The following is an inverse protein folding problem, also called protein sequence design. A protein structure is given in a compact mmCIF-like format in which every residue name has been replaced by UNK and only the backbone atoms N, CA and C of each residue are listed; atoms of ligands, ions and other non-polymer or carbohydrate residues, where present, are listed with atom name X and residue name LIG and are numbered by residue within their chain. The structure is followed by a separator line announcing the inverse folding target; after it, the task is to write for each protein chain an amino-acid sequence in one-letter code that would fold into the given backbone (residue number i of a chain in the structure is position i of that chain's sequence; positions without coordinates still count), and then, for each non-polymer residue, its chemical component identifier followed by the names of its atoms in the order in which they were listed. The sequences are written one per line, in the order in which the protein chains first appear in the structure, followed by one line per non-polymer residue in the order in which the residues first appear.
data_IF_651886088939
#
_entry.id   IF_651886088939
#
_cell.length_a   1.000
_cell.length_b   1.000
_cell.length_c   1.000
_cell.angle_alpha   90.00
_cell.angle_beta   90.00
_cell.angle_gamma   90.00
#
_symmetry.space_group_name_H-M   'P 1'
#
loop_
_entity.id
_entity.type
_entity.pdbx_description
1 polymer ?
#
# COMPACT_ATOMS: atom_id res chain seq x y z
N UNK A 1 9.62 27.27 -1.22
CA UNK A 1 9.81 26.12 -0.35
C UNK A 1 9.52 26.76 0.98
N UNK A 2 8.63 26.04 1.82
CA UNK A 2 7.73 26.12 2.59
C UNK A 2 8.58 25.08 3.61
N UNK A 3 9.16 25.45 5.30
CA UNK A 3 9.69 24.80 6.19
C UNK A 3 8.87 23.89 6.81
N UNK A 4 9.05 22.70 6.81
CA UNK A 4 8.12 21.63 7.59
C UNK A 4 8.37 22.38 9.10
N UNK A 5 7.77 22.36 9.63
CA UNK A 5 8.35 22.56 11.17
C UNK A 5 8.38 21.66 12.32
N UNK A 6 10.01 21.82 12.33
CA UNK A 6 9.96 20.25 13.51
C UNK A 6 9.72 21.33 14.57
N UNK A 7 9.49 20.18 15.95
CA UNK A 7 9.64 20.66 16.99
C UNK A 7 10.83 20.62 17.55
N UNK A 8 11.52 22.04 18.46
CA UNK A 8 12.51 22.47 18.78
C UNK A 8 12.71 21.97 20.37
N UNK A 9 13.37 21.41 20.90
CA UNK A 9 13.71 20.95 22.06
C UNK A 9 15.30 21.16 22.25
N UNK A 10 15.12 21.99 23.71
CA UNK A 10 17.00 21.63 24.49
C UNK A 10 16.80 20.07 24.86
N UNK A 11 18.16 19.59 24.52
CA UNK A 11 18.21 18.41 24.69
C UNK A 11 17.98 17.35 26.04
N UNK A 12 17.72 18.42 27.36
CA UNK A 12 16.99 18.17 28.24
C UNK A 12 15.85 17.78 28.62
N UNK A 13 15.16 18.45 27.31
CA UNK A 13 13.36 18.29 27.22
C UNK A 13 13.47 16.80 26.36
N UNK A 14 14.43 16.64 25.43
CA UNK A 14 14.39 15.38 24.35
C UNK A 14 14.78 14.22 24.97
N UNK A 15 15.39 14.78 25.90
CA UNK A 15 15.47 13.17 26.67
C UNK A 15 14.84 12.57 27.53
N UNK A 16 13.79 13.75 28.29
CA UNK A 16 13.05 13.32 28.94
C UNK A 16 11.54 12.86 28.42
N UNK A 17 11.75 12.46 26.70
CA UNK A 17 10.77 12.14 26.04
C UNK A 17 11.14 10.35 25.34
N UNK A 18 12.69 10.13 25.73
CA UNK A 18 13.34 9.00 25.54
C UNK A 18 12.54 7.95 26.38
N UNK A 19 12.03 7.05 26.11
CA UNK A 19 11.49 5.87 26.49
C UNK A 19 12.12 4.22 26.42
N UNK A 20 13.12 4.16 27.30
CA UNK A 20 14.07 2.39 27.47
C UNK A 20 15.43 2.76 26.63
N UNK A 21 16.29 2.64 25.73
CA UNK A 21 17.04 2.31 25.40
C UNK A 21 18.07 3.47 24.93
N UNK A 22 18.68 4.43 25.42
CA UNK A 22 19.05 5.68 24.28
C UNK A 22 20.32 5.27 22.77
N UNK A 23 20.43 3.85 23.23
CA UNK A 23 21.17 3.20 21.57
C UNK A 23 20.79 2.54 21.28
N UNK A 24 21.30 1.72 20.12
CA UNK A 24 20.64 0.49 19.97
C UNK A 24 21.96 0.49 18.79
N UNK A 25 22.45 -1.00 18.91
CA UNK A 25 23.32 -1.61 17.50
C UNK A 25 22.47 -2.05 16.46
N UNK A 26 22.84 -1.40 15.37
CA UNK A 26 21.72 -1.49 14.13
C UNK A 26 22.78 -1.88 12.88
N UNK A 27 22.67 -2.81 11.95
CA UNK A 27 23.51 -2.77 10.95
C UNK A 27 25.20 -2.89 11.23
N UNK A 28 25.49 -3.49 12.76
CA UNK A 28 27.12 -3.34 13.32
C UNK A 28 27.46 -1.92 13.57
N UNK A 29 26.49 -1.00 13.32
CA UNK A 29 26.22 0.51 14.08
C UNK A 29 25.69 0.62 15.02
N UNK A 30 26.21 2.04 15.70
CA UNK A 30 25.27 2.23 16.86
C UNK A 30 24.66 3.28 16.81
N UNK A 31 23.29 3.06 17.16
CA UNK A 31 22.51 4.59 16.65
C UNK A 31 21.76 4.90 17.89
N UNK A 32 21.67 6.45 18.16
CA UNK A 32 20.84 7.14 19.21
C UNK A 32 19.85 7.47 19.03
N UNK A 33 19.08 7.55 19.64
CA UNK A 33 17.48 8.29 19.38
C UNK A 33 17.72 9.77 19.93
N UNK A 34 19.07 10.42 20.50
CA UNK A 34 19.27 11.66 20.24
C UNK A 34 19.38 12.24 19.06
N UNK A 35 20.06 11.27 18.15
CA UNK A 35 20.68 11.87 16.77
C UNK A 35 19.50 12.52 15.76
N UNK A 36 17.36 11.81 16.53
CA UNK A 36 16.72 12.23 15.80
C UNK A 36 15.72 13.10 16.35
N UNK A 37 16.43 14.17 17.09
CA UNK A 37 16.05 15.16 18.05
C UNK A 37 15.13 16.17 16.62
N UNK A 38 15.89 16.52 15.88
CA UNK A 38 15.42 17.22 14.51
C UNK A 38 14.99 16.87 13.75
N UNK A 39 14.43 15.74 13.81
CA UNK A 39 13.45 14.54 13.10
C UNK A 39 11.84 14.82 12.92
N UNK A 40 11.81 15.45 14.34
CA UNK A 40 10.45 15.20 15.14
C UNK A 40 9.18 15.97 14.24
N UNK A 41 8.52 15.66 13.37
CA UNK A 41 7.34 17.30 12.87
C UNK A 41 6.67 17.49 14.16
N UNK A 42 6.20 18.43 14.01
CA UNK A 42 5.54 19.37 14.73
C UNK A 42 3.74 19.14 14.34
N UNK A 43 3.03 18.55 14.79
CA UNK A 43 1.99 17.80 14.34
C UNK A 43 0.51 18.72 15.70
N UNK A 44 0.19 19.63 14.95
CA UNK A 44 -1.31 20.14 14.93
C UNK A 44 -2.03 19.55 15.79
N UNK A 45 -2.24 19.64 16.96
CA UNK A 45 -3.36 19.00 17.48
C UNK A 45 -3.33 17.51 18.51
N UNK A 46 -1.55 17.09 18.21
CA UNK A 46 -0.97 16.23 18.93
C UNK A 46 0.09 16.65 19.90
N UNK A 47 0.06 15.39 20.99
CA UNK A 47 1.03 15.83 22.16
C UNK A 47 1.96 14.57 21.71
N UNK A 48 3.07 15.08 21.79
CA UNK A 48 4.16 14.12 21.96
C UNK A 48 4.35 13.54 22.74
N UNK A 49 4.31 11.93 23.40
CA UNK A 49 4.14 10.80 24.51
C UNK A 49 5.78 10.95 24.41
N UNK A 50 6.19 10.28 23.73
CA UNK A 50 7.44 9.39 23.78
C UNK A 50 8.31 9.13 22.69
N UNK A 51 9.12 9.03 22.74
CA UNK A 51 10.39 8.13 21.97
C UNK A 51 10.94 7.23 22.14
N UNK A 52 11.12 6.01 21.43
CA UNK A 52 11.76 5.04 21.58
C UNK A 52 11.93 3.66 20.21
N UNK A 53 12.67 2.95 20.61
CA UNK A 53 13.11 1.66 19.66
C UNK A 53 11.80 0.79 19.78
N UNK A 54 10.93 0.93 18.58
CA UNK A 54 9.76 -0.47 18.13
C UNK A 54 10.47 -2.04 17.73
N UNK A 55 10.35 -2.99 18.12
CA UNK A 55 10.80 -3.95 17.23
C UNK A 55 9.45 -4.32 16.44
N UNK A 56 10.47 -4.77 15.74
CA UNK A 56 9.89 -5.31 14.34
C UNK A 56 8.66 -6.48 14.69
N UNK A 57 9.08 -7.59 15.48
CA UNK A 57 7.88 -8.74 15.98
C UNK A 57 6.84 -7.32 16.35
N UNK A 58 6.50 -6.84 17.32
CA UNK A 58 5.98 -6.02 17.72
C UNK A 58 4.90 -5.43 16.42
N UNK A 59 5.54 -4.86 15.61
CA UNK A 59 4.79 -4.43 14.22
C UNK A 59 3.94 -5.64 13.83
N UNK A 60 4.50 -6.75 13.77
CA UNK A 60 3.96 -8.54 12.79
C UNK A 60 3.09 -9.15 14.13
N UNK A 61 3.24 -8.95 15.20
CA UNK A 61 2.65 -9.39 15.98
C UNK A 61 1.35 -8.85 16.32
N UNK A 62 0.87 -7.34 16.11
CA UNK A 62 -0.37 -6.16 16.50
C UNK A 62 -0.43 -6.53 15.01
N UNK A 63 -1.92 -7.22 14.62
CA UNK A 63 -2.47 -7.23 13.56
C UNK A 63 -3.17 -5.90 13.06
N UNK A 64 -3.55 -4.95 14.17
CA UNK A 64 -3.85 -3.53 13.80
C UNK A 64 -2.99 -2.86 13.12
N UNK A 65 -1.11 -2.94 13.72
CA UNK A 65 -0.53 -1.79 13.50
C UNK A 65 0.11 -2.49 12.48
N UNK A 66 0.47 -3.48 12.24
CA UNK A 66 0.48 -4.41 11.21
C UNK A 66 -0.47 -3.77 9.75
N UNK A 67 -1.71 -3.58 10.26
CA UNK A 67 -2.48 -3.48 8.89
C UNK A 67 -2.45 -2.06 8.67
N UNK A 68 -2.21 -1.14 9.66
CA UNK A 68 -1.76 0.51 9.07
C UNK A 68 -0.88 0.42 8.45
N UNK A 69 0.30 -0.40 8.71
CA UNK A 69 1.47 -0.36 7.60
C UNK A 69 1.40 -0.12 6.20
N UNK A 70 0.38 -1.33 5.81
CA UNK A 70 -0.05 -1.34 4.28
C UNK A 70 -1.48 -0.85 4.08
N UNK A 71 -2.16 -0.71 4.59
CA UNK A 71 -3.67 -0.34 4.46
C UNK A 71 -3.57 1.28 3.93
N UNK A 72 -3.38 1.61 3.04
CA UNK A 72 -2.98 2.73 2.52
C UNK A 72 -4.29 3.96 1.91
N UNK A 73 -4.87 4.80 2.63
CA UNK A 73 -5.94 5.70 1.16
C UNK A 73 -4.35 7.35 1.23
N UNK A 74 -4.51 6.71 -0.14
CA UNK A 74 -4.06 8.54 -0.62
C UNK A 74 -2.31 8.72 -0.21
N UNK A 75 -1.90 7.43 0.04
CA UNK A 75 -0.24 7.57 -0.87
C UNK A 75 -0.30 7.50 -2.13
N UNK A 76 0.81 8.51 -2.59
CA UNK A 76 1.13 8.45 -3.34
C UNK A 76 0.75 7.46 -4.78
N UNK A 77 0.18 7.70 -6.02
CA UNK A 77 0.45 6.69 -7.16
C UNK A 77 2.38 6.87 -7.41
N UNK A 78 3.30 5.63 -6.31
CA UNK A 78 4.18 5.56 -6.71
C UNK A 78 4.12 4.34 -7.79
N UNK A 79 4.43 4.77 -9.20
CA UNK A 79 4.05 4.56 -10.16
C UNK A 79 4.93 2.71 -10.08
N UNK A 80 3.97 1.42 -10.07
CA UNK A 80 4.66 0.03 -9.83
C UNK A 80 6.26 -0.14 -10.65
N UNK A 81 6.25 0.62 -11.78
CA UNK A 81 7.85 0.43 -12.36
C UNK A 81 8.67 1.00 -11.93
N UNK A 82 8.77 2.35 -10.71
CA UNK A 82 8.95 2.57 -9.82
C UNK A 82 9.69 2.74 -8.28
N UNK A 83 8.07 2.39 -7.56
CA UNK A 83 8.01 1.29 -6.66
C UNK A 83 8.98 0.23 -6.20
N UNK A 84 9.02 -0.72 -6.72
CA UNK A 84 10.61 -1.67 -6.75
C UNK A 84 11.68 -0.77 -6.26
N UNK A 85 11.94 0.65 -7.06
CA UNK A 85 12.81 0.84 -6.67
C UNK A 85 13.14 1.64 -5.30
N UNK A 86 12.46 2.27 -4.67
CA UNK A 86 12.48 3.08 -3.38
C UNK A 86 12.45 2.63 -2.15
N UNK A 87 11.73 1.35 -2.09
CA UNK A 87 11.68 0.55 -0.81
C UNK A 87 12.95 -0.50 -0.78
N UNK A 88 13.18 -0.94 -2.18
CA UNK A 88 14.58 -1.39 -2.13
C UNK A 88 15.84 -0.11 -2.43
N UNK A 89 15.61 0.54 -2.58
CA UNK A 89 16.68 1.70 -2.49
C UNK A 89 16.80 2.32 -0.94
N UNK A 90 15.76 2.22 -0.16
CA UNK A 90 15.66 2.35 1.60
C UNK A 90 16.19 0.94 1.72
N UNK A 91 15.79 0.05 1.45
CA UNK A 91 16.61 -1.25 2.03
C UNK A 91 18.54 -1.04 1.51
N UNK A 92 18.41 -0.93 0.46
CA UNK A 92 20.48 -0.29 0.50
C UNK A 92 20.56 0.15 0.87
N UNK A 93 19.94 1.39 1.48
CA UNK A 93 20.26 2.63 2.65
C UNK A 93 20.51 1.97 3.97
N UNK A 94 19.32 1.14 4.52
CA UNK A 94 18.98 0.49 5.82
C UNK A 94 20.78 0.00 6.10
N UNK A 95 21.19 -1.12 4.73
CA UNK A 95 21.72 -2.10 4.77
C UNK A 95 23.28 -0.87 5.15
N UNK A 96 23.51 -0.48 4.43
CA UNK A 96 24.89 0.69 4.06
C UNK A 96 25.18 1.60 4.95
N UNK A 97 23.77 2.43 5.71
CA UNK A 97 23.53 3.27 6.76
C UNK A 97 22.93 3.60 7.75
N UNK A 98 22.54 1.64 8.19
CA UNK A 98 21.85 2.12 9.49
C UNK A 98 20.25 3.02 9.48
N UNK A 99 19.61 3.17 10.41
CA UNK A 99 18.60 4.54 10.35
C UNK A 99 19.87 5.72 10.33
N UNK A 100 19.72 6.34 9.28
CA UNK A 100 20.12 7.57 9.52
C UNK A 100 19.13 8.85 9.49
N UNK A 101 19.45 9.70 10.89
CA UNK A 101 18.80 11.05 10.98
C UNK A 101 18.60 11.50 9.64
N UNK A 102 17.67 12.43 9.15
CA UNK A 102 17.82 13.49 8.19
C UNK A 102 16.68 14.43 8.85
N UNK A 103 17.43 15.30 9.00
CA UNK A 103 16.16 16.30 9.06
C UNK A 103 15.16 17.05 7.83
N UNK A 104 15.47 16.48 6.95
CA UNK A 104 14.34 16.10 5.72
C UNK A 104 13.45 15.51 5.72
N UNK A 105 13.50 14.43 6.23
CA UNK A 105 12.58 12.81 6.23
C UNK A 105 12.42 13.00 7.59
N UNK A 106 11.11 12.79 8.18
CA UNK A 106 10.28 12.66 9.05
C UNK A 106 10.94 11.09 9.69
N UNK A 107 11.54 10.64 11.07
CA UNK A 107 11.32 9.69 11.80
C UNK A 107 9.75 9.17 11.40
N UNK A 108 9.86 7.70 11.74
CA UNK A 108 8.66 6.59 11.70
C UNK A 108 7.28 7.63 13.23
N UNK A 109 6.25 7.93 12.59
CA UNK A 109 5.45 8.01 13.64
C UNK A 109 4.27 6.74 14.35
N UNK A 110 3.62 7.05 15.22
CA UNK A 110 2.60 6.17 15.62
C UNK A 110 1.54 7.11 16.30
N UNK A 111 0.22 7.04 16.57
CA UNK A 111 -0.20 7.93 17.15
C UNK A 111 -1.57 6.93 17.55
N UNK A 112 -1.75 7.51 19.30
CA UNK A 112 -2.58 6.67 19.89
C UNK A 112 -4.27 7.58 19.87
N UNK A 113 -5.36 7.13 20.34
CA UNK A 113 -6.53 7.79 20.57
C UNK A 113 -6.37 8.47 21.86
N UNK A 114 -5.86 7.56 22.87
CA UNK A 114 -5.38 7.89 24.18
C UNK A 114 -4.78 6.14 24.74
N UNK A 115 -4.98 6.68 26.19
CA UNK A 115 -4.35 5.02 26.46
C UNK A 115 -5.21 3.96 26.45
N UNK A 116 -4.82 2.62 26.06
CA UNK A 116 -5.50 1.52 25.98
C UNK A 116 -5.85 1.40 24.44
N UNK A 117 -6.07 2.52 23.73
CA UNK A 117 -6.18 2.82 22.30
C UNK A 117 -5.20 2.18 21.03
N UNK A 118 -5.35 1.17 20.20
CA UNK A 118 -4.14 0.59 19.17
C UNK A 118 -3.72 1.94 18.73
N UNK A 119 -2.41 1.85 18.42
CA UNK A 119 -1.58 2.20 17.63
C UNK A 119 -1.46 2.38 16.23
N UNK A 120 -1.25 3.45 15.78
CA UNK A 120 -1.50 3.76 14.29
C UNK A 120 -0.64 4.20 13.72
N UNK A 121 0.23 3.76 13.03
CA UNK A 121 1.37 4.39 11.73
C UNK A 121 0.68 5.52 11.26
N UNK A 122 1.46 6.55 11.46
CA UNK A 122 1.25 8.01 10.61
C UNK A 122 1.58 8.15 9.41
N UNK A 123 3.37 8.02 9.90
CA UNK A 123 4.32 8.83 8.91
C UNK A 123 5.49 7.50 8.90
N UNK A 124 6.13 8.04 7.68
CA UNK A 124 7.17 7.07 7.99
C UNK A 124 7.28 5.16 7.88
N UNK A 125 6.09 4.94 7.27
CA UNK A 125 5.23 3.28 6.45
C UNK A 125 6.55 2.84 5.66
N UNK A 126 6.60 3.66 4.37
CA UNK A 126 7.80 2.83 3.39
C UNK A 126 8.93 2.90 4.24
N UNK A 127 9.90 3.54 5.33
CA UNK A 127 10.77 3.28 5.96
C UNK A 127 10.58 2.27 6.92
N UNK A 128 9.51 2.19 7.44
CA UNK A 128 8.99 1.16 8.43
C UNK A 128 9.10 -0.57 7.57
N UNK A 129 8.03 -0.64 6.15
CA UNK A 129 8.03 -1.08 5.05
C UNK A 129 9.26 -1.84 4.76
N UNK A 130 10.37 -1.00 4.36
CA UNK A 130 11.82 -1.40 3.77
C UNK A 130 12.86 -2.24 4.77
N UNK A 131 12.26 -1.53 6.11
CA UNK A 131 12.69 -2.32 7.44
C UNK A 131 12.41 -3.70 7.65
N UNK A 132 11.10 -3.85 7.29
CA UNK A 132 10.04 -5.36 7.58
C UNK A 132 10.77 -6.31 6.53
N UNK A 133 10.32 -5.54 5.28
CA UNK A 133 11.01 -6.38 4.20
C UNK A 133 12.42 -6.68 3.92
N UNK A 134 13.34 -5.73 4.83
CA UNK A 134 14.86 -6.62 4.60
C UNK A 134 15.33 -7.92 5.46
N UNK A 135 16.29 -8.25 4.88
CA UNK A 135 17.04 -9.87 5.06
C UNK A 135 17.71 -9.70 6.20
N UNK A 136 18.16 -8.15 6.47
CA UNK A 136 19.20 -8.45 7.99
C UNK A 136 18.06 -8.31 9.11
N UNK A 137 17.88 -9.18 10.08
CA UNK A 137 17.57 -9.41 11.61
C UNK A 137 17.36 -8.27 12.48
N UNK A 138 17.67 -7.44 12.22
CA UNK A 138 17.86 -5.91 13.08
C UNK A 138 16.44 -5.62 13.12
N UNK A 139 15.29 -6.07 13.79
CA UNK A 139 14.10 -5.90 13.47
C UNK A 139 13.79 -4.81 14.40
N UNK A 140 14.68 -3.14 14.30
CA UNK A 140 14.32 -2.49 15.61
C UNK A 140 14.01 -0.78 14.53
N UNK A 141 13.45 -0.20 15.02
CA UNK A 141 12.67 1.36 13.94
C UNK A 141 12.64 2.03 15.55
N UNK A 142 13.17 3.32 15.10
CA UNK A 142 13.22 4.54 15.81
C UNK A 142 11.84 5.07 15.67
N UNK A 143 11.07 5.28 16.83
CA UNK A 143 9.21 5.69 16.34
C UNK A 143 9.18 7.00 17.57
N UNK A 144 8.56 7.83 16.91
CA UNK A 144 7.78 8.76 17.78
C UNK A 144 6.12 8.85 18.04
N UNK A 145 5.77 9.10 19.32
CA UNK A 145 4.55 8.44 19.79
C UNK A 145 3.81 9.30 19.84
N UNK A 146 2.40 9.66 19.58
CA UNK A 146 1.66 11.19 19.72
C UNK A 146 0.23 10.79 20.79
N UNK A 147 -0.28 11.10 21.46
CA UNK A 147 -1.69 11.01 21.65
C UNK A 147 -2.21 12.08 21.06
N UNK A 148 -3.37 11.91 20.45
CA UNK A 148 -4.25 12.68 19.94
C UNK A 148 -4.99 13.46 20.39
N UNK A 149 -5.24 15.10 20.38
CA UNK A 149 -5.57 16.02 21.72
C UNK A 149 -6.91 16.17 21.25
N UNK A 150 -7.37 15.61 20.07
CA UNK A 150 -9.19 15.56 19.26
C UNK A 150 -9.18 14.42 19.21
N UNK A 151 -10.10 13.55 20.78
CA UNK A 151 -11.20 11.89 20.74
C UNK A 151 -12.04 12.16 19.39
N UNK A 152 -12.34 13.30 19.03
CA UNK A 152 -13.97 13.66 18.20
C UNK A 152 -13.80 13.51 16.79
N UNK A 153 -11.91 12.97 16.35
CA UNK A 153 -12.09 13.06 15.00
C UNK A 153 -11.57 10.86 14.46
N UNK A 154 -12.26 11.07 13.53
CA UNK A 154 -12.44 9.10 13.50
C UNK A 154 -10.86 8.72 13.01
N UNK A 155 -10.62 7.63 13.20
CA UNK A 155 -9.58 7.00 12.20
C UNK A 155 -9.15 7.34 10.91
N UNK A 156 -10.15 7.05 10.18
CA UNK A 156 -10.54 7.37 8.35
C UNK A 156 -9.77 8.64 8.58
N UNK A 157 -10.44 9.88 9.22
CA UNK A 157 -10.11 11.53 8.75
C UNK A 157 -8.28 11.60 8.81
N UNK A 158 -8.12 10.99 9.94
CA UNK A 158 -6.38 11.01 10.69
C UNK A 158 -5.43 10.35 9.76
N UNK A 159 -5.88 9.12 9.08
CA UNK A 159 -5.49 8.64 8.36
C UNK A 159 -5.08 9.21 6.51
N UNK A 160 -6.45 9.82 6.47
CA UNK A 160 -6.34 10.71 4.98
C UNK A 160 -5.21 12.09 5.49
N UNK A 161 -5.45 12.51 6.64
CA UNK A 161 -4.96 13.81 7.06
C UNK A 161 -3.52 13.22 6.69
N UNK A 162 -2.91 12.25 7.62
CA UNK A 162 -1.47 11.88 7.81
C UNK A 162 -0.81 11.72 6.32
N UNK A 163 -2.07 10.61 5.70
CA UNK A 163 -0.97 10.37 4.15
C UNK A 163 -0.43 11.44 3.42
N UNK A 164 -1.49 13.10 3.45
CA UNK A 164 -1.11 13.72 2.93
C UNK A 164 0.00 14.80 3.29
N UNK A 165 0.19 14.58 4.89
CA UNK A 165 1.23 15.51 5.64
C UNK A 165 2.40 14.74 5.19
N UNK A 166 2.59 13.65 4.81
CA UNK A 166 3.71 12.72 4.27
C UNK A 166 4.31 13.04 2.75
N UNK A 167 2.88 13.92 2.28
CA UNK A 167 3.95 14.50 0.87
C UNK A 167 4.27 15.68 0.86
N UNK A 168 3.87 16.96 2.47
CA UNK A 168 4.76 18.24 2.39
C UNK A 168 5.57 17.99 3.21
N UNK A 169 6.00 16.68 4.23
CA UNK A 169 6.61 16.61 5.15
C UNK A 169 8.19 16.04 5.11
N UNK A 170 8.31 15.14 3.71
CA UNK A 170 9.43 14.57 3.09
C UNK A 170 9.35 15.28 1.92
N UNK A 171 11.12 15.84 1.91
CA UNK A 171 11.34 16.17 0.24
C UNK A 171 11.56 15.40 -0.38
N UNK A 172 10.10 14.83 -1.45
CA UNK A 172 10.37 13.29 -2.03
C UNK A 172 11.09 13.67 -3.61
N UNK A 173 11.68 12.50 -4.08
CA UNK A 173 12.48 12.19 -5.63
C UNK A 173 11.29 12.70 -6.57
N UNK A 174 9.78 12.52 -6.20
CA UNK A 174 8.69 12.43 -7.07
C UNK A 174 8.06 13.38 -6.51
N UNK A 175 7.33 14.31 -6.21
CA UNK A 175 6.09 14.92 -5.66
C UNK A 175 4.92 14.56 -5.92
N UNK A 176 3.58 14.62 -4.87
CA UNK A 176 2.54 14.12 -4.82
C UNK A 176 1.58 14.90 -6.36
N UNK A 177 0.74 14.22 -7.03
CA UNK A 177 0.50 14.79 -8.33
C UNK A 177 -0.98 15.04 -7.42
N UNK A 178 -2.05 15.86 -8.40
CA UNK A 178 -3.28 16.45 -8.26
C UNK A 178 -4.12 15.19 -8.01
N UNK A 179 -4.05 14.20 -9.19
CA UNK A 179 -5.06 12.98 -8.94
C UNK A 179 -4.25 12.28 -7.74
N UNK A 180 -3.76 12.17 -6.98
CA UNK A 180 -3.52 11.45 -5.83
C UNK A 180 -4.64 11.42 -4.96
N UNK A 181 -5.06 13.12 -5.22
CA UNK A 181 -5.98 13.32 -4.00
C UNK A 181 -7.41 13.00 -4.20
N UNK A 182 -7.55 12.77 -5.62
CA UNK A 182 -8.98 12.46 -6.28
C UNK A 182 -10.00 10.98 -5.10
N UNK A 183 -8.61 9.92 -5.15
CA UNK A 183 -9.55 8.66 -4.68
C UNK A 183 -9.96 9.39 -2.89
N UNK A 184 -9.21 10.18 -2.27
CA UNK A 184 -9.12 10.51 -0.83
C UNK A 184 -10.20 11.06 -0.86
N UNK A 185 -10.61 12.07 -1.57
CA UNK A 185 -11.75 12.78 -1.33
C UNK A 185 -13.12 12.17 -1.29
N UNK A 186 -13.24 11.04 -2.41
CA UNK A 186 -13.83 9.87 -2.73
C UNK A 186 -14.64 9.30 -1.40
N UNK A 187 -13.60 8.92 -1.01
CA UNK A 187 -13.32 8.37 0.93
C UNK A 187 -14.22 9.61 1.74
N UNK A 188 -13.52 10.11 1.70
CA UNK A 188 -13.53 11.31 2.79
C UNK A 188 -15.18 11.83 2.46
N UNK A 189 -15.90 11.90 1.59
CA UNK A 189 -17.30 12.00 0.92
C UNK A 189 -18.12 11.01 1.01
N UNK A 190 -17.93 10.04 1.24
CA UNK A 190 -18.53 8.79 1.07
C UNK A 190 -18.71 8.38 2.84
N UNK A 191 -17.76 8.69 3.96
CA UNK A 191 -17.97 8.46 5.00
C UNK A 191 -18.37 9.55 5.71
N UNK A 192 -18.83 10.68 4.89
CA UNK A 192 -19.63 11.57 5.52
C UNK A 192 -18.78 12.53 6.37
N UNK A 193 -17.37 12.47 6.63
CA UNK A 193 -16.45 13.12 6.98
C UNK A 193 -16.43 14.62 5.96
N UNK A 194 -16.97 14.53 4.71
CA UNK A 194 -17.35 16.15 4.22
C UNK A 194 -18.55 16.10 3.25
N UNK A 195 -19.28 17.31 3.30
CA UNK A 195 -20.39 17.21 2.58
C UNK A 195 -20.15 16.82 1.13
N UNK A 196 -21.00 16.47 0.49
CA UNK A 196 -20.98 16.43 -1.06
C UNK A 196 -21.28 17.14 -1.80
N UNK A 197 -20.68 18.61 -1.84
CA UNK A 197 -20.42 20.19 -2.66
C UNK A 197 -19.66 20.51 -2.35
N UNK A 198 -19.11 21.37 -3.90
CA UNK A 198 -17.51 22.00 -3.79
C UNK A 198 -17.07 22.72 -3.43
N UNK A 199 -17.91 23.71 -2.54
CA UNK A 199 -17.22 24.70 -1.35
C UNK A 199 -16.98 23.70 -0.06
N UNK A 200 -17.74 22.59 0.36
CA UNK A 200 -17.21 21.47 1.72
C UNK A 200 -15.77 21.06 0.71
N UNK A 201 -16.05 20.23 0.09
CA UNK A 201 -14.66 19.44 -0.33
C UNK A 201 -13.35 20.31 -0.68
N UNK A 202 -13.67 21.92 -1.39
CA UNK A 202 -12.41 22.52 -1.60
C UNK A 202 -11.92 22.97 -0.02
N UNK A 203 -13.12 23.67 0.57
CA UNK A 203 -12.45 23.64 2.16
C UNK A 203 -11.73 22.68 2.94
N UNK A 204 -12.52 21.16 3.03
CA UNK A 204 -11.64 20.48 3.20
C UNK A 204 -10.06 19.99 2.50
N UNK A 205 -10.42 19.86 1.28
CA UNK A 205 -8.87 19.93 0.65
C UNK A 205 -7.75 21.30 1.16
N UNK A 206 -8.22 22.17 1.26
CA UNK A 206 -7.69 23.26 1.75
C UNK A 206 -6.82 22.87 2.99
N UNK A 207 -8.06 23.21 3.72
CA UNK A 207 -7.90 23.43 5.59
C UNK A 207 -7.42 22.03 6.31
N UNK A 208 -7.83 20.80 6.03
CA UNK A 208 -7.97 19.76 6.66
C UNK A 208 -6.52 18.69 5.56
N UNK A 209 -6.72 18.98 4.53
CA UNK A 209 -5.41 17.64 4.20
C UNK A 209 -4.25 19.04 3.59
N UNK A 210 -4.34 20.08 3.57
CA UNK A 210 -3.66 21.24 3.66
C UNK A 210 -2.91 21.01 2.06
N UNK A 211 -3.88 20.99 1.34
CA UNK A 211 -3.23 20.91 -0.58
C UNK A 211 -2.37 22.22 -0.73
N UNK A 212 -2.95 23.14 -0.40
CA UNK A 212 -2.11 24.47 -0.37
C UNK A 212 -0.69 24.76 -0.10
N UNK A 213 -0.11 23.83 0.23
CA UNK A 213 0.82 23.48 1.46
C UNK A 213 1.61 23.09 -0.37
N UNK A 214 1.16 21.84 -1.12
CA UNK A 214 1.66 20.87 -2.03
C UNK A 214 1.62 21.75 -3.53
N UNK A 215 0.37 22.22 -3.57
CA UNK A 215 -0.40 22.33 -4.67
C UNK A 215 -0.89 24.36 -4.46
N UNK A 216 0.14 25.57 -4.56
CA UNK A 216 -0.01 26.69 -4.33
C UNK A 216 -1.04 27.32 -4.55
N UNK A 217 -1.63 27.00 -6.23
CA UNK A 217 -2.73 27.87 -6.64
C UNK A 217 -4.19 27.36 -6.15
N UNK A 218 -4.74 27.83 -5.72
CA UNK A 218 -6.53 27.62 -5.34
C UNK A 218 -7.22 27.17 -6.60
N UNK A 219 -6.83 27.27 -7.89
CA UNK A 219 -7.68 26.60 -9.02
C UNK A 219 -7.50 25.51 -9.10
N UNK A 220 -5.96 24.61 -8.30
CA UNK A 220 -5.71 23.75 -8.27
C UNK A 220 -6.79 22.85 -7.35
N UNK A 221 -6.70 23.16 -6.29
CA UNK A 221 -7.68 22.45 -5.32
C UNK A 221 -9.48 22.86 -5.99
N UNK A 222 -9.81 23.93 -7.08
CA UNK A 222 -11.08 23.63 -7.45
C UNK A 222 -10.89 22.50 -8.43
N UNK A 223 -10.17 22.27 -9.33
CA UNK A 223 -10.17 21.20 -10.31
C UNK A 223 -9.80 20.07 -9.78
N UNK A 224 -9.10 19.71 -8.68
CA UNK A 224 -9.24 18.42 -8.05
C UNK A 224 -10.54 18.50 -7.54
N UNK A 225 -10.82 19.13 -6.68
CA UNK A 225 -12.66 18.99 -5.69
C UNK A 225 -13.34 18.53 -6.70
N UNK A 226 -13.46 19.26 -8.14
CA UNK A 226 -14.64 18.81 -9.17
C UNK A 226 -14.31 17.57 -9.81
N UNK A 227 -13.07 16.95 -9.94
CA UNK A 227 -12.43 16.10 -10.37
C UNK A 227 -13.28 14.82 -9.48
N UNK A 228 -12.92 15.26 -8.23
CA UNK A 228 -13.71 13.96 -6.68
C UNK A 228 -14.90 13.95 -7.20
N UNK A 229 -15.81 14.87 -7.48
CA UNK A 229 -17.40 15.17 -7.03
C UNK A 229 -17.80 14.75 -8.53
N UNK A 230 -17.17 14.89 -9.44
CA UNK A 230 -17.00 14.14 -11.07
C UNK A 230 -17.17 12.78 -10.99
N UNK A 231 -15.89 12.66 -10.54
CA UNK A 231 -15.51 10.82 -10.42
C UNK A 231 -16.61 10.31 -9.46
N UNK A 232 -17.19 10.75 -7.71
CA UNK A 232 -17.83 9.91 -7.69
C UNK A 232 -18.92 9.93 -7.63
N UNK A 233 -19.58 10.64 -8.55
CA UNK A 233 -20.86 10.75 -9.84
C UNK A 233 -20.74 9.55 -10.63
N UNK A 234 -19.91 10.19 -11.16
CA UNK A 234 -19.53 8.91 -13.08
C UNK A 234 -19.04 7.56 -12.24
N UNK A 235 -18.63 7.20 -11.09
CA UNK A 235 -17.86 5.92 -10.55
C UNK A 235 -18.15 6.20 -8.94
N UNK A 236 -19.55 4.77 -8.50
CA UNK A 236 -19.44 5.24 -6.95
C UNK A 236 -18.30 4.34 -6.45
N UNK A 237 -17.55 3.74 -6.92
CA UNK A 237 -16.84 2.99 -6.24
C UNK A 237 -15.67 3.39 -5.99
N UNK A 238 -15.11 3.03 -4.48
CA UNK A 238 -13.67 3.56 -4.30
C UNK A 238 -12.93 1.96 -4.32
N UNK A 239 -12.17 1.78 -4.87
CA UNK A 239 -11.17 0.50 -5.11
C UNK A 239 -10.38 0.41 -3.49
N UNK A 240 -10.81 -0.72 -3.12
CA UNK A 240 -9.86 -1.29 -1.95
C UNK A 240 -8.46 -1.78 -2.60
N UNK A 241 -7.41 -0.88 -2.64
CA UNK A 241 -6.15 -1.21 -3.19
C UNK A 241 -5.53 -2.58 -2.38
N UNK A 242 -5.20 -3.54 -3.22
CA UNK A 242 -4.49 -4.71 -2.50
C UNK A 242 -3.20 -5.38 -3.61
N UNK A 243 -1.99 -5.14 -2.63
CA UNK A 243 -0.77 -5.38 -3.74
C UNK A 243 -0.49 -7.30 -3.25
N UNK A 244 0.16 -7.50 -4.15
CA UNK A 244 -0.12 -9.20 -4.18
C UNK A 244 0.43 -10.14 -3.11
N UNK A 245 0.62 -8.80 -2.18
CA UNK A 245 1.13 -10.56 -0.84
C UNK A 245 -0.29 -10.03 0.19
N UNK A 246 -1.14 -8.83 -0.01
CA UNK A 246 -2.61 -8.61 0.64
C UNK A 246 -3.55 -10.02 0.06
N UNK A 247 -3.18 -9.71 -1.33
CA UNK A 247 -4.46 -11.22 -1.96
C UNK A 247 -3.57 -12.44 -1.75
N UNK A 248 -2.31 -12.65 -1.53
CA UNK A 248 -1.91 -14.18 -0.68
C UNK A 248 -2.56 -14.27 0.33
N UNK A 249 -2.70 -13.16 1.42
CA UNK A 249 -2.73 -13.19 3.06
C UNK A 249 -4.74 -13.71 2.43
N UNK A 250 -4.98 -12.50 1.87
CA UNK A 250 -6.84 -12.91 1.42
C UNK A 250 -7.08 -14.59 1.33
N UNK A 251 -6.31 -14.58 0.41
CA UNK A 251 -6.57 -15.98 -0.46
C UNK A 251 -6.18 -16.73 0.25
N UNK A 252 -5.53 -16.71 1.24
CA UNK A 252 -5.29 -17.87 2.48
C UNK A 252 -6.40 -17.99 3.73
N UNK A 253 -6.61 -16.74 3.94
CA UNK A 253 -7.95 -16.84 4.38
C UNK A 253 -9.61 -17.10 4.04
N UNK A 254 -9.75 -17.25 2.53
CA UNK A 254 -10.66 -17.41 1.61
C UNK A 254 -10.94 -19.47 1.91
N UNK A 255 -11.65 -19.60 2.32
CA UNK A 255 -11.93 -20.89 2.27
C UNK A 255 -12.07 -21.75 1.25
N UNK A 256 -12.42 -20.93 0.08
CA UNK A 256 -12.35 -21.76 -1.21
C UNK A 256 -11.07 -22.05 -1.46
N UNK A 257 -10.38 -21.32 -1.74
CA UNK A 257 -9.12 -20.97 -2.23
C UNK A 257 -8.33 -21.99 -1.38
N UNK A 258 -8.00 -21.95 -0.26
CA UNK A 258 -7.00 -22.77 0.58
C UNK A 258 -7.45 -24.13 0.58
N UNK A 259 -8.58 -24.54 0.48
CA UNK A 259 -9.03 -26.19 -0.04
C UNK A 259 -8.90 -26.45 -1.50
N UNK A 260 -8.47 -26.01 -2.15
CA UNK A 260 -8.38 -26.43 -3.56
C UNK A 260 -6.91 -26.92 -4.00
N UNK A 261 -7.62 -28.40 -4.70
CA UNK A 261 -6.29 -29.09 -4.97
C UNK A 261 -5.58 -28.76 -6.17
N UNK A 262 -4.01 -28.54 -5.88
CA UNK A 262 -3.31 -27.94 -6.98
C UNK A 262 -2.63 -25.81 -6.88
N UNK A 263 -1.78 -25.84 -7.38
CA UNK A 263 -1.12 -24.29 -7.21
C UNK A 263 -2.06 -23.39 -7.79
N UNK A 264 -2.27 -22.15 -6.62
CA UNK A 264 -3.10 -20.99 -6.86
C UNK A 264 -1.42 -19.47 -7.53
N UNK A 265 -2.14 -19.13 -8.64
CA UNK A 265 -1.47 -18.36 -9.05
C UNK A 265 -2.05 -16.51 -9.15
N UNK A 266 -1.64 -16.02 -8.57
CA UNK A 266 -2.07 -14.53 -8.07
C UNK A 266 -1.60 -13.32 -9.51
N UNK A 267 -2.61 -13.12 -10.19
CA UNK A 267 -2.35 -12.05 -11.45
C UNK A 267 -2.79 -11.03 -11.30
N UNK A 268 -1.97 -9.80 -11.59
CA UNK A 268 -2.34 -8.73 -11.59
C UNK A 268 -2.88 -8.42 -13.23
N UNK A 269 -4.55 -8.17 -13.31
CA UNK A 269 -4.84 -7.67 -14.43
C UNK A 269 -4.78 -6.77 -15.54
N UNK A 270 -4.66 -5.34 -14.61
CA UNK A 270 -4.20 -3.78 -15.19
C UNK A 270 -2.73 -3.77 -15.47
N UNK A 271 -1.55 -5.31 -15.64
CA UNK A 271 -0.30 -4.99 -15.79
C UNK A 271 0.26 -6.13 -17.00
N UNK A 272 0.65 -5.30 -18.14
CA UNK A 272 0.84 -6.32 -18.72
C UNK A 272 2.43 -7.30 -18.53
N UNK A 273 3.40 -6.41 -17.94
CA UNK A 273 4.86 -7.57 -17.06
C UNK A 273 4.38 -8.31 -16.69
N UNK A 274 3.50 -8.08 -15.62
CA UNK A 274 3.05 -9.17 -14.51
C UNK A 274 2.18 -10.27 -15.04
N UNK A 275 1.39 -9.82 -15.82
CA UNK A 275 0.90 -10.91 -16.77
C UNK A 275 1.87 -11.93 -17.41
N UNK A 276 2.51 -11.39 -17.89
CA UNK A 276 3.78 -12.07 -18.49
C UNK A 276 4.64 -13.06 -17.67
N UNK A 277 5.47 -12.11 -16.56
CA UNK A 277 5.87 -13.04 -15.53
C UNK A 277 4.88 -14.25 -14.88
N UNK A 278 4.00 -14.08 -14.74
CA UNK A 278 3.12 -14.85 -14.24
C UNK A 278 2.94 -16.10 -15.00
N UNK A 279 2.57 -15.97 -15.95
CA UNK A 279 2.59 -16.52 -17.33
C UNK A 279 3.87 -17.65 -17.59
N UNK A 280 4.54 -17.05 -17.57
CA UNK A 280 6.23 -17.45 -17.63
C UNK A 280 6.29 -18.83 -15.86
N UNK A 281 5.58 -18.19 -15.14
CA UNK A 281 6.04 -18.79 -13.78
C UNK A 281 5.41 -20.00 -13.55
N UNK A 282 4.04 -20.45 -14.26
CA UNK A 282 3.00 -20.72 -14.46
C UNK A 282 3.68 -21.91 -15.94
N UNK A 283 4.14 -21.59 -16.66
CA UNK A 283 4.88 -22.80 -17.85
C UNK A 283 5.80 -23.51 -16.86
N UNK A 284 6.49 -23.01 -16.54
CA UNK A 284 7.96 -23.63 -15.43
C UNK A 284 6.97 -24.35 -14.55
N UNK A 285 6.10 -23.99 -13.77
CA UNK A 285 5.31 -25.06 -12.91
C UNK A 285 4.74 -26.11 -13.96
N UNK A 286 4.29 -25.95 -14.86
CA UNK A 286 3.88 -27.20 -15.46
C UNK A 286 4.47 -28.10 -16.26
N UNK A 287 5.63 -27.21 -16.71
CA UNK A 287 7.07 -28.50 -17.27
C UNK A 287 7.41 -29.30 -16.01
N UNK A 288 7.99 -29.08 -14.79
CA UNK A 288 8.19 -29.76 -13.64
C UNK A 288 7.15 -30.86 -13.01
N UNK A 289 5.64 -30.32 -13.56
CA UNK A 289 4.43 -30.97 -12.31
C UNK A 289 3.21 -30.96 -13.65
N UNK A 290 3.90 -31.93 -14.47
CA UNK A 290 2.73 -32.11 -15.91
C UNK A 290 1.85 -32.48 -15.67
N UNK A 291 1.36 -33.33 -14.55
CA UNK A 291 0.11 -33.85 -14.39
C UNK A 291 -0.56 -33.06 -13.14
N UNK A 292 -0.10 -31.99 -12.82
CA UNK A 292 -1.19 -30.77 -11.42
C UNK A 292 -2.17 -29.98 -12.51
N UNK A 293 -2.83 -29.43 -11.66
CA UNK A 293 -3.66 -28.35 -12.23
C UNK A 293 -3.30 -26.86 -11.46
N UNK A 294 -3.45 -25.93 -12.16
CA UNK A 294 -2.93 -24.60 -12.08
C UNK A 294 -4.53 -23.49 -12.11
N UNK A 295 -5.15 -22.77 -10.96
CA UNK A 295 -5.63 -22.30 -10.02
C UNK A 295 -5.05 -20.66 -10.41
N UNK A 296 -6.29 -19.90 -10.93
CA UNK A 296 -5.63 -18.30 -11.79
C UNK A 296 -6.64 -17.63 -10.93
N UNK A 297 -6.69 -17.10 -9.99
CA UNK A 297 -6.87 -15.56 -9.29
C UNK A 297 -6.68 -14.03 -9.82
N UNK A 298 -7.52 -13.71 -10.34
CA UNK A 298 -7.01 -12.09 -11.03
C UNK A 298 -7.43 -11.26 -9.74
N UNK A 299 -6.60 -9.76 -9.69
CA UNK A 299 -6.56 -8.88 -8.73
C UNK A 299 -6.06 -7.76 -9.51
N UNK A 300 -6.82 -6.40 -9.67
CA UNK A 300 -6.41 -5.27 -10.47
C UNK A 300 -6.28 -4.00 -9.12
N UNK A 301 -5.52 -2.94 -10.07
CA UNK A 301 -4.92 -1.85 -9.00
C UNK A 301 -5.79 -1.03 -9.86
N UNK A 302 -6.69 -0.70 -10.60
CA UNK A 302 -8.01 -0.02 -11.56
C UNK A 302 -8.60 0.55 -10.71
N UNK A 303 -8.66 1.94 -10.23
CA UNK A 303 -9.63 2.67 -9.50
C UNK A 303 -10.58 2.44 -9.74
N UNK A 304 -11.25 2.65 -11.53
CA UNK A 304 -12.01 2.91 -11.76
C UNK A 304 -13.17 1.54 -12.25
N UNK A 305 -14.26 1.27 -11.76
CA UNK A 305 -14.76 -0.25 -12.06
C UNK A 305 -14.74 -0.65 -13.47
N UNK A 306 -15.15 0.15 -13.89
CA UNK A 306 -15.54 0.07 -15.70
C UNK A 306 -14.16 -0.32 -16.22
N UNK A 307 -13.49 0.34 -15.91
CA UNK A 307 -11.85 -0.37 -16.67
C UNK A 307 -11.36 -1.54 -16.16
N UNK A 308 -11.58 -1.47 -14.58
CA UNK A 308 -10.79 -2.56 -14.03
C UNK A 308 -11.96 -4.13 -14.11
N UNK A 309 -12.74 -3.72 -14.74
CA UNK A 309 -13.62 -4.86 -15.57
C UNK A 309 -13.17 -5.29 -17.00
N UNK A 310 -12.94 -4.58 -17.70
CA UNK A 310 -12.50 -4.33 -19.02
C UNK A 310 -11.13 -4.48 -19.23
N UNK A 311 -10.00 -4.57 -18.05
CA UNK A 311 -8.66 -5.19 -18.01
C UNK A 311 -8.75 -6.68 -17.48
N UNK A 312 -9.59 -6.55 -16.48
CA UNK A 312 -9.53 -8.22 -16.02
C UNK A 312 -10.00 -9.16 -17.68
N UNK A 313 -11.46 -8.45 -18.50
CA UNK A 313 -11.52 -9.31 -19.36
C UNK A 313 -10.17 -9.41 -20.38
N UNK A 314 -9.95 -8.64 -20.22
CA UNK A 314 -8.62 -8.47 -21.39
C UNK A 314 -7.73 -9.56 -20.95
N UNK A 315 -7.42 -9.51 -19.83
CA UNK A 315 -6.34 -10.71 -18.54
C UNK A 315 -7.07 -12.05 -19.16
N UNK A 316 -8.04 -11.82 -18.89
CA UNK A 316 -8.95 -13.26 -18.80
C UNK A 316 -8.62 -13.74 -20.51
N UNK A 317 -8.61 -13.26 -21.38
CA UNK A 317 -8.49 -13.67 -22.65
C UNK A 317 -6.96 -13.89 -23.24
N UNK A 318 -5.74 -12.89 -22.55
CA UNK A 318 -4.89 -12.98 -22.73
C UNK A 318 -3.96 -14.12 -22.34
N UNK A 319 -4.46 -15.16 -21.14
CA UNK A 319 -4.57 -16.20 -20.77
C UNK A 319 -4.89 -17.17 -21.32
N UNK A 320 -5.87 -17.08 -21.83
CA UNK A 320 -6.44 -17.98 -23.30
C UNK A 320 -5.96 -18.04 -24.48
N UNK A 321 -5.44 -16.95 -24.73
CA UNK A 321 -4.91 -16.76 -26.04
C UNK A 321 -3.02 -17.57 -25.73
N UNK A 322 -2.62 -17.22 -24.63
CA UNK A 322 -1.22 -17.97 -24.42
C UNK A 322 -1.48 -19.19 -23.99
N UNK A 323 -2.54 -19.52 -23.77
CA UNK A 323 -2.28 -21.09 -23.49
C UNK A 323 -2.71 -22.42 -24.98
N UNK A 324 -3.39 -21.00 -25.76
CA UNK A 324 -4.02 -21.62 -27.05
C UNK A 324 -2.93 -21.82 -27.96
N UNK A 325 -1.89 -21.14 -27.41
CA UNK A 325 -0.68 -20.86 -28.41
C UNK A 325 0.28 -21.81 -27.72
N UNK A 326 0.55 -22.06 -26.44
CA UNK A 326 1.35 -22.89 -26.17
C UNK A 326 0.90 -24.05 -26.72
N UNK A 327 -0.07 -24.51 -26.44
CA UNK A 327 -1.08 -25.91 -26.79
C UNK A 327 -0.42 -26.29 -28.44
N UNK A 328 -0.48 -25.00 -29.38
CA UNK A 328 -0.25 -25.04 -30.81
C UNK A 328 0.91 -25.27 -31.09
N UNK A 329 2.10 -24.66 -30.29
CA UNK A 329 3.34 -25.33 -30.65
C UNK A 329 3.93 -26.36 -30.08
N UNK A 330 3.22 -26.60 -29.18
CA UNK A 330 3.62 -28.15 -28.29
C UNK A 330 2.89 -29.03 -29.28
N UNK A 331 1.84 -29.40 -29.48
CA UNK A 331 1.54 -30.23 -30.63
C UNK A 331 1.87 -30.10 -31.82
N UNK A 332 2.39 -29.07 -32.43
CA UNK A 332 3.29 -28.93 -33.73
C UNK A 332 4.69 -29.53 -33.61
N UNK A 333 5.37 -29.19 -32.64
CA UNK A 333 6.97 -30.44 -32.16
C UNK A 333 6.02 -31.49 -31.84
N UNK A 334 5.13 -32.10 -31.82
CA UNK A 334 4.77 -33.59 -31.88
C UNK A 334 5.27 -34.49 -32.89
N UNK A 335 4.68 -33.65 -34.50
CA UNK A 335 4.63 -34.38 -35.11
C UNK A 335 6.31 -34.24 -36.08
N UNK A 336 7.13 -33.94 -34.96
CA UNK A 336 8.88 -33.58 -35.89
C UNK A 336 9.52 -35.24 -34.67
N UNK A 337 8.73 -35.80 -34.18
CA UNK A 337 9.08 -37.00 -33.52
C UNK A 337 10.34 -37.09 -32.58
N UNK A 338 10.43 -36.10 -31.71
CA UNK A 338 10.87 -36.10 -30.25
C UNK A 338 9.88 -36.46 -29.37
N UNK A 339 10.67 -37.51 -28.21
CA UNK A 339 9.98 -37.86 -27.00
C UNK A 339 9.81 -36.59 -25.97
N UNK A 340 8.15 -36.07 -26.12
CA UNK A 340 8.22 -34.67 -25.25
C UNK A 340 6.44 -34.95 -24.96
N UNK A 341 6.74 -34.52 -23.27
CA UNK A 341 5.39 -34.82 -22.37
C UNK A 341 4.39 -34.17 -22.71
N UNK A 342 3.48 -34.98 -22.91
CA UNK A 342 2.19 -34.59 -23.23
C UNK A 342 1.79 -34.18 -22.28
N UNK A 343 1.07 -32.54 -22.41
CA UNK A 343 0.17 -32.01 -21.64
C UNK A 343 -1.49 -32.18 -21.87
N UNK A 344 -2.13 -32.68 -21.30
CA UNK A 344 -3.31 -32.85 -21.46
C UNK A 344 -4.07 -31.40 -21.15
N UNK A 345 -5.28 -31.25 -22.37
CA UNK A 345 -6.06 -30.14 -22.55
C UNK A 345 -6.53 -29.77 -21.49
N UNK A 346 -5.93 -28.13 -21.31
CA UNK A 346 -6.77 -27.33 -19.88
C UNK A 346 -6.64 -27.72 -18.38
N UNK A 347 -5.12 -27.23 -18.16
CA UNK A 347 -4.74 -27.45 -17.23
C UNK A 347 -5.24 -26.06 -15.79
N UNK A 348 -5.54 -25.29 -16.55
CA UNK A 348 -5.84 -24.47 -15.92
C UNK A 348 -7.53 -23.86 -15.40
N UNK A 349 -7.85 -23.72 -14.27
CA UNK A 349 -9.22 -23.24 -14.43
C UNK A 349 -8.94 -21.40 -13.27
N UNK A 350 -9.35 -20.18 -14.05
CA UNK A 350 -9.63 -19.36 -13.50
C UNK A 350 -11.00 -18.99 -13.04
N UNK A 351 -10.57 -19.08 -11.25
CA UNK A 351 -11.60 -19.39 -10.90
C UNK A 351 -11.99 -17.51 -10.22
N UNK A 352 -11.52 -16.22 -10.55
CA UNK A 352 -12.71 -15.25 -10.60
C UNK A 352 -11.66 -13.76 -10.11
N UNK A 353 -12.37 -12.93 -9.50
CA UNK A 353 -11.21 -12.14 -9.20
C UNK A 353 -11.06 -11.46 -7.79
N UNK A 354 -10.50 -11.35 -7.29
CA UNK A 354 -10.33 -10.93 -5.56
C UNK A 354 -11.31 -9.54 -5.49
N UNK A 355 -12.36 -9.39 -4.48
CA UNK A 355 -13.20 -8.05 -4.63
C UNK A 355 -12.55 -7.22 -3.98
N UNK A 356 -12.97 -6.08 -5.03
CA UNK A 356 -11.84 -5.04 -4.38
C UNK A 356 -12.76 -3.24 -4.37
N UNK A 357 -14.17 -3.84 -4.75
CA UNK A 357 -14.96 -2.37 -4.79
C UNK A 357 -16.16 -2.43 -3.72
N UNK A 358 -15.89 -1.72 -2.97
CA UNK A 358 -16.63 -1.45 -1.50
C UNK A 358 -18.13 -1.41 -1.66
N UNK A 359 -18.84 -1.44 -2.87
CA UNK A 359 -20.31 -1.38 -3.38
C UNK A 359 -20.72 -2.22 -4.18
N UNK A 360 -19.84 -2.73 -5.06
CA UNK A 360 -19.94 -4.03 -5.84
C UNK A 360 -19.57 -5.41 -5.05
N UNK A 361 -18.46 -5.35 -4.57
CA UNK A 361 -18.16 -6.43 -3.86
C UNK A 361 -18.10 -6.88 -2.76
N UNK A 362 -18.52 -7.99 -2.51
CA UNK A 362 -18.19 -7.73 -0.92
C UNK A 362 -17.08 -8.18 -0.68
N UNK A 363 -15.78 -7.42 0.00
CA UNK A 363 -14.88 -7.31 -0.08
C UNK A 363 -14.18 -8.36 1.42
N UNK A 364 -14.67 -8.63 2.34
CA UNK A 364 -15.31 -8.85 3.61
C UNK A 364 -15.63 -10.58 3.67
N UNK A 365 -16.13 -10.59 2.46
CA UNK A 365 -17.15 -12.24 2.02
C UNK A 365 -15.96 -12.89 1.25
N UNK A 366 -16.02 -13.97 1.53
CA UNK A 366 -15.35 -15.59 1.18
C UNK A 366 -15.95 -15.79 -0.43
N UNK A 367 -16.41 -14.88 -1.02
CA UNK A 367 -16.47 -15.54 -2.51
C UNK A 367 -15.85 -14.44 -3.61
N UNK A 368 -14.52 -14.99 -4.46
CA UNK A 368 -14.28 -14.60 -5.53
C UNK A 368 -15.60 -14.07 -6.52
N UNK A 369 -15.36 -12.40 -7.09
CA UNK A 369 -16.43 -12.33 -7.97
C UNK A 369 -15.75 -12.42 -9.41
N UNK A 370 -16.70 -13.60 -10.36
CA UNK A 370 -17.00 -14.17 -11.64
C UNK A 370 -16.32 -13.21 -12.50
N UNK A 371 -15.47 -13.52 -13.16
CA UNK A 371 -15.24 -12.62 -14.35
C UNK A 371 -15.86 -11.75 -14.90
N UNK A 372 -17.13 -12.47 -15.47
CA UNK A 372 -18.76 -11.73 -16.18
C UNK A 372 -18.91 -10.87 -15.94
N UNK A 373 -18.85 -10.62 -14.02
CA UNK A 373 -19.58 -10.09 -13.12
C UNK A 373 -18.32 -9.29 -12.36
N UNK A 374 -17.73 -8.97 -12.18
CA UNK A 374 -16.05 -8.38 -12.65
C UNK A 374 -16.99 -7.09 -13.30
#
# INVERSE_FOLDING_TARGET
MTNVKFLTFTDAEFESYIDGPYVKKLWDRYTSLMDFKDCIPDLEDSELVKIYWMSKDTILEDSHLHSTVFRQACIRDEDVATNESRVATLRGSFIRSGWSPNPEESMPIVASDGPGTPLEFQEGRGRVQANIEGETPQGWIPVAEFRKNNLIRDSLTNSLRYGFLTNIVDKPKTGAKMDDYVPALMKAIKAGVVNENLEDVKKYLINELLFSKVFPHTASATKTAKKALKRKSESEFVLERMELDDVKVWGSRNPKIKNLSGKVFYIRSNSRKALNSALEEILHYLLNNPYEHVNIVFYTTEIVYSKAKEEVQKAQKRVDDWWNNFHKVAFASFFSGSNLVVIPEARYTILGCVPQFVLKHDINGNSLVPIKQY
#
